data_IF_909472699084
#
_entry.id   IF_909472699084
#
_cell.length_a   1.000
_cell.length_b   1.000
_cell.length_c   1.000
_cell.angle_alpha   90.00
_cell.angle_beta   90.00
_cell.angle_gamma   90.00
#
_symmetry.space_group_name_H-M   'P 1'
#
loop_
_entity.id
_entity.type
_entity.pdbx_description
1 polymer ?
#
# COMPACT_ATOMS: atom_id res chain seq x y z
N UNK A 1 -26.44 -17.61 -29.46
CA UNK A 1 -27.44 -16.76 -30.64
C UNK A 1 -27.66 -15.41 -29.33
N UNK A 2 -27.98 -15.43 -28.10
CA UNK A 2 -28.39 -14.71 -27.27
C UNK A 2 -27.63 -13.22 -27.65
N UNK A 3 -26.39 -13.29 -27.82
CA UNK A 3 -25.41 -11.81 -27.23
C UNK A 3 -25.79 -10.69 -28.53
N UNK A 4 -26.19 -11.33 -29.72
CA UNK A 4 -26.32 -10.74 -30.87
C UNK A 4 -27.85 -9.79 -31.29
N UNK A 5 -28.85 -10.49 -30.46
CA UNK A 5 -29.79 -9.68 -30.36
C UNK A 5 -30.16 -8.96 -29.02
N UNK A 6 -28.75 -8.67 -27.31
CA UNK A 6 -28.93 -8.07 -26.92
C UNK A 6 -27.78 -6.42 -27.58
N UNK A 7 -27.34 -6.87 -27.82
CA UNK A 7 -26.36 -5.70 -29.32
C UNK A 7 -27.19 -4.85 -29.79
N UNK A 8 -27.90 -5.91 -30.74
CA UNK A 8 -28.98 -4.94 -31.50
C UNK A 8 -29.72 -4.12 -30.63
N UNK A 9 -30.02 -4.55 -29.57
CA UNK A 9 -31.51 -3.78 -28.53
C UNK A 9 -30.29 -2.27 -28.10
N UNK A 10 -29.16 -2.48 -28.05
CA UNK A 10 -28.24 -1.33 -27.40
C UNK A 10 -28.41 -0.48 -28.11
N UNK A 11 -28.08 -1.04 -29.57
CA UNK A 11 -27.90 -0.04 -30.45
C UNK A 11 -29.21 0.71 -31.00
N UNK A 12 -30.16 -0.02 -30.50
CA UNK A 12 -31.92 1.18 -31.08
C UNK A 12 -31.99 1.32 -29.83
N UNK A 13 -31.08 1.48 -28.44
CA UNK A 13 -31.87 2.49 -27.81
C UNK A 13 -30.84 3.54 -27.28
N UNK A 14 -29.81 3.59 -28.40
CA UNK A 14 -28.97 4.56 -28.35
C UNK A 14 -29.82 5.41 -30.02
N UNK A 15 -29.93 5.32 -30.80
CA UNK A 15 -30.58 6.22 -31.65
C UNK A 15 -31.82 6.50 -31.84
N UNK A 16 -32.04 6.41 -30.51
CA UNK A 16 -33.50 6.93 -30.08
C UNK A 16 -33.57 8.41 -29.18
N UNK A 17 -32.08 8.72 -29.30
CA UNK A 17 -31.70 9.97 -28.49
C UNK A 17 -31.55 10.98 -29.39
N UNK A 18 -31.54 10.57 -30.82
CA UNK A 18 -31.86 11.85 -31.65
C UNK A 18 -32.66 11.93 -32.60
N UNK A 19 -33.81 11.43 -32.07
CA UNK A 19 -35.80 11.65 -32.74
C UNK A 19 -35.98 12.90 -32.48
N UNK A 20 -35.52 13.01 -31.55
CA UNK A 20 -36.30 14.26 -30.46
C UNK A 20 -36.11 15.93 -31.18
N UNK A 21 -35.05 15.98 -31.81
CA UNK A 21 -34.05 17.56 -32.22
C UNK A 21 -34.65 17.91 -33.15
N UNK A 22 -36.12 17.76 -33.96
CA UNK A 22 -37.04 18.45 -34.93
C UNK A 22 -38.13 19.33 -34.29
N UNK A 23 -38.48 20.34 -34.07
CA UNK A 23 -39.24 21.19 -33.93
C UNK A 23 -39.35 22.56 -34.51
N UNK A 24 -40.36 22.36 -35.51
CA UNK A 24 -40.74 23.30 -36.84
C UNK A 24 -40.66 24.77 -36.02
N UNK A 25 -40.10 25.59 -36.92
CA UNK A 25 -40.45 27.35 -36.05
C UNK A 25 -41.23 27.84 -36.72
N UNK A 26 -42.38 28.49 -35.68
CA UNK A 26 -43.95 29.07 -35.93
C UNK A 26 -43.44 30.42 -35.88
N UNK A 27 -44.15 30.97 -37.13
CA UNK A 27 -43.61 32.44 -37.51
C UNK A 27 -45.18 33.18 -37.10
N UNK A 28 -44.69 33.83 -35.81
CA UNK A 28 -45.52 34.87 -36.23
C UNK A 28 -45.58 36.00 -35.02
N UNK A 29 -46.26 37.04 -34.99
CA UNK A 29 -45.83 38.65 -36.04
C UNK A 29 -45.00 39.46 -35.10
N UNK A 30 -44.38 40.20 -35.55
CA UNK A 30 -43.61 41.36 -35.32
C UNK A 30 -44.55 42.09 -34.24
N UNK A 31 -44.87 42.24 -32.91
CA UNK A 31 -45.57 43.33 -32.30
C UNK A 31 -44.14 44.01 -31.57
N UNK A 32 -44.62 45.29 -32.41
CA UNK A 32 -43.45 46.30 -31.74
C UNK A 32 -43.72 46.67 -30.57
N UNK A 33 -42.52 46.16 -29.73
CA UNK A 33 -42.54 46.60 -28.39
C UNK A 33 -40.44 47.51 -28.20
N UNK A 34 -40.78 48.43 -27.67
CA UNK A 34 -39.07 49.26 -27.33
C UNK A 34 -38.40 48.84 -26.10
N UNK A 35 -38.47 47.00 -26.55
CA UNK A 35 -37.76 46.77 -24.79
C UNK A 35 -36.36 46.37 -25.63
N UNK A 36 -34.89 46.41 -26.41
CA UNK A 36 -34.12 45.70 -26.55
C UNK A 36 -33.28 46.59 -27.53
N UNK A 37 -33.45 47.84 -27.89
CA UNK A 37 -32.51 49.22 -28.31
C UNK A 37 -31.20 48.98 -27.09
N UNK A 38 -29.94 48.78 -28.05
CA UNK A 38 -28.60 49.03 -27.01
C UNK A 38 -28.92 50.34 -26.35
N UNK A 39 -28.22 50.82 -25.53
CA UNK A 39 -27.94 52.34 -25.10
C UNK A 39 -27.05 53.05 -26.30
N UNK A 40 -26.58 52.74 -26.80
CA UNK A 40 -25.71 53.29 -28.39
C UNK A 40 -26.83 53.74 -29.64
N UNK A 41 -27.89 52.59 -29.48
CA UNK A 41 -28.97 52.58 -30.41
C UNK A 41 -30.26 53.78 -29.85
N UNK A 42 -30.17 53.71 -28.84
CA UNK A 42 -31.12 54.88 -28.26
C UNK A 42 -30.73 55.72 -27.93
N UNK A 43 -29.36 56.19 -27.96
CA UNK A 43 -28.64 57.51 -28.33
C UNK A 43 -28.36 58.24 -30.19
N UNK A 44 -28.75 57.17 -30.57
CA UNK A 44 -28.60 57.20 -31.96
C UNK A 44 -30.06 57.69 -32.25
N UNK A 45 -31.18 56.82 -31.96
CA UNK A 45 -32.36 57.20 -32.25
C UNK A 45 -32.70 58.55 -31.78
N UNK A 46 -32.15 59.08 -30.36
CA UNK A 46 -32.78 60.61 -29.57
C UNK A 46 -31.91 61.77 -30.66
N UNK A 47 -30.45 61.00 -31.26
CA UNK A 47 -29.97 61.89 -32.12
C UNK A 47 -30.79 62.44 -33.51
N UNK A 48 -31.29 60.74 -33.78
CA UNK A 48 -31.99 61.15 -35.25
C UNK A 48 -33.82 62.01 -34.82
N UNK A 49 -34.29 61.88 -34.02
CA UNK A 49 -35.39 62.52 -33.92
C UNK A 49 -35.40 63.55 -33.43
N UNK A 50 -34.26 64.19 -32.58
CA UNK A 50 -34.47 65.57 -32.26
C UNK A 50 -33.61 66.72 -33.45
N UNK A 51 -34.67 68.25 -33.12
CA UNK A 51 -34.97 68.99 -34.23
C UNK A 51 -33.60 70.02 -34.44
N UNK A 52 -32.91 69.67 -35.41
CA UNK A 52 -32.12 70.77 -35.90
C UNK A 52 -31.92 72.26 -36.39
N UNK A 53 -31.63 72.77 -35.51
CA UNK A 53 -31.53 74.28 -35.76
C UNK A 53 -30.17 74.89 -35.26
N UNK A 54 -30.24 75.41 -36.70
CA UNK A 54 -28.50 75.61 -37.09
C UNK A 54 -27.72 74.62 -36.95
N UNK A 55 -26.65 74.90 -36.12
CA UNK A 55 -25.56 73.72 -35.83
C UNK A 55 -26.32 72.98 -34.67
N UNK A 56 -27.04 72.48 -33.89
CA UNK A 56 -27.65 72.75 -32.58
C UNK A 56 -28.61 71.55 -32.84
N UNK A 57 -28.71 70.52 -31.93
CA UNK A 57 -29.92 69.36 -31.96
C UNK A 57 -30.74 69.51 -30.95
N UNK A 58 -31.80 70.29 -31.22
CA UNK A 58 -33.00 70.29 -29.78
C UNK A 58 -33.39 69.16 -29.29
N UNK A 59 -33.65 68.76 -28.11
CA UNK A 59 -33.49 67.45 -27.47
C UNK A 59 -34.94 67.90 -26.44
N UNK A 60 -36.17 67.11 -26.34
CA UNK A 60 -36.69 67.42 -25.05
C UNK A 60 -36.26 66.27 -23.92
N UNK A 61 -36.30 67.72 -22.94
CA UNK A 61 -36.12 67.07 -21.70
C UNK A 61 -36.95 65.81 -21.28
N UNK A 62 -37.95 65.49 -21.78
CA UNK A 62 -38.55 64.21 -21.29
C UNK A 62 -37.62 63.14 -22.09
N UNK A 63 -37.38 62.97 -22.78
CA UNK A 63 -36.32 62.10 -23.64
C UNK A 63 -35.23 62.29 -23.50
N UNK A 64 -34.53 63.04 -23.10
CA UNK A 64 -32.83 63.03 -22.08
C UNK A 64 -32.96 62.62 -21.28
N UNK A 65 -34.28 62.55 -20.33
CA UNK A 65 -34.43 62.33 -18.70
C UNK A 65 -34.75 60.61 -18.70
N UNK A 66 -35.48 60.45 -19.84
CA UNK A 66 -35.80 58.54 -20.05
C UNK A 66 -34.14 58.20 -20.54
N UNK A 67 -33.34 58.76 -21.45
CA UNK A 67 -32.11 58.04 -21.91
C UNK A 67 -31.33 57.70 -20.51
N UNK A 68 -30.98 59.08 -19.47
CA UNK A 68 -30.26 59.29 -18.25
C UNK A 68 -30.61 58.47 -17.49
N UNK A 69 -31.98 58.19 -16.99
CA UNK A 69 -32.73 56.79 -16.65
C UNK A 69 -32.31 55.39 -16.95
N UNK A 70 -32.05 54.67 -18.03
CA UNK A 70 -32.32 53.89 -18.64
C UNK A 70 -30.54 53.74 -18.47
N UNK A 71 -29.36 55.04 -18.62
CA UNK A 71 -27.90 54.34 -18.85
C UNK A 71 -27.87 54.47 -17.09
N UNK A 72 -28.46 55.25 -16.39
CA UNK A 72 -28.07 54.75 -14.64
C UNK A 72 -28.06 53.34 -14.39
N UNK A 73 -29.61 52.91 -14.86
CA UNK A 73 -30.12 52.14 -14.57
C UNK A 73 -29.11 50.40 -14.99
N UNK A 74 -29.04 50.85 -16.37
CA UNK A 74 -27.97 49.75 -16.69
C UNK A 74 -26.68 49.82 -15.83
N UNK A 75 -26.36 50.70 -15.45
CA UNK A 75 -24.48 50.85 -14.81
C UNK A 75 -25.26 50.39 -13.30
N UNK A 76 -25.91 50.61 -12.95
CA UNK A 76 -26.41 49.94 -11.42
C UNK A 76 -26.51 48.52 -11.47
N UNK A 77 -26.74 47.98 -12.56
CA UNK A 77 -27.06 46.54 -12.93
C UNK A 77 -25.88 45.88 -13.25
N UNK A 78 -25.31 46.38 -13.72
CA UNK A 78 -23.63 46.03 -14.34
C UNK A 78 -22.48 45.94 -12.93
N UNK A 79 -22.87 47.14 -12.11
CA UNK A 79 -22.35 47.39 -10.81
C UNK A 79 -22.83 46.37 -9.89
N UNK A 80 -24.21 45.74 -9.58
CA UNK A 80 -24.53 44.49 -8.97
C UNK A 80 -23.54 43.28 -9.55
N UNK A 81 -23.80 43.03 -10.90
CA UNK A 81 -23.08 42.07 -11.71
C UNK A 81 -21.65 41.61 -11.25
N UNK A 82 -20.62 42.58 -11.01
CA UNK A 82 -19.68 43.12 -10.61
C UNK A 82 -19.45 42.19 -9.47
N UNK A 83 -19.94 43.00 -8.15
CA UNK A 83 -20.23 42.54 -7.16
C UNK A 83 -20.54 41.08 -7.58
N UNK A 84 -21.52 40.19 -7.65
CA UNK A 84 -21.84 39.28 -7.42
C UNK A 84 -20.90 38.03 -8.40
N UNK A 85 -20.40 38.27 -9.20
CA UNK A 85 -19.00 37.67 -9.96
C UNK A 85 -17.70 37.64 -8.87
N UNK A 86 -17.60 39.07 -8.03
CA UNK A 86 -16.38 39.06 -7.38
C UNK A 86 -16.78 38.10 -6.51
N UNK A 87 -17.74 38.12 -5.80
CA UNK A 87 -18.18 37.23 -4.42
C UNK A 87 -18.20 35.37 -4.99
N UNK A 88 -18.50 35.33 -6.56
CA UNK A 88 -18.36 34.04 -6.83
C UNK A 88 -16.94 33.93 -6.72
N UNK A 89 -15.86 34.57 -7.04
CA UNK A 89 -14.61 34.87 -7.23
C UNK A 89 -13.51 34.10 -6.01
N UNK A 90 -14.56 34.83 -4.75
CA UNK A 90 -14.29 34.58 -3.33
C UNK A 90 -14.47 33.40 -2.91
N UNK A 91 -15.48 33.03 -3.55
CA UNK A 91 -16.24 31.62 -2.95
C UNK A 91 -15.18 30.30 -3.91
N UNK A 92 -15.14 30.63 -4.79
CA UNK A 92 -14.15 29.60 -5.63
C UNK A 92 -12.88 29.94 -5.26
N UNK A 93 -12.07 30.74 -5.30
CA UNK A 93 -10.35 30.37 -4.63
C UNK A 93 -11.13 29.98 -3.04
N UNK A 94 -11.64 30.39 -2.40
CA UNK A 94 -11.93 29.26 -0.89
C UNK A 94 -11.70 27.57 -0.81
N UNK A 95 -13.00 27.48 -2.39
CA UNK A 95 -12.55 26.19 -2.70
C UNK A 95 -11.85 25.75 -3.03
N UNK A 96 -11.20 26.46 -4.05
CA UNK A 96 -9.76 25.86 -4.24
C UNK A 96 -8.51 25.99 -3.26
N UNK A 97 -8.37 26.39 -2.15
CA UNK A 97 -7.72 26.39 -1.22
C UNK A 97 -8.29 25.04 -0.43
N UNK A 98 -9.29 25.04 0.11
CA UNK A 98 -9.97 23.83 0.91
C UNK A 98 -9.69 22.62 -0.12
N UNK A 99 -9.66 22.69 -1.08
CA UNK A 99 -9.67 21.42 -2.13
C UNK A 99 -8.16 21.00 -2.20
N UNK A 100 -7.00 22.37 -1.90
CA UNK A 100 -5.63 21.58 -1.85
C UNK A 100 -5.22 21.42 -0.71
N UNK A 101 -5.80 22.12 0.21
CA UNK A 101 -5.41 21.33 1.77
C UNK A 101 -6.07 19.75 2.06
N UNK A 102 -7.26 19.53 1.29
CA UNK A 102 -7.52 18.43 1.37
C UNK A 102 -6.87 17.39 0.64
N UNK A 103 -6.44 17.57 -0.63
CA UNK A 103 -5.52 16.92 -1.51
C UNK A 103 -4.09 16.70 -0.37
N UNK A 104 -3.89 18.01 0.06
CA UNK A 104 -2.38 18.22 0.79
C UNK A 104 -2.30 16.75 1.88
N UNK A 105 -3.76 17.10 2.60
CA UNK A 105 -3.89 15.94 3.80
C UNK A 105 -3.93 14.73 3.43
N UNK A 106 -4.89 14.21 2.12
CA UNK A 106 -4.67 13.25 2.18
C UNK A 106 -3.58 11.90 0.70
N UNK A 107 -2.82 12.83 0.78
CA UNK A 107 -1.66 12.99 0.51
C UNK A 107 -0.03 12.60 1.46
N UNK A 108 -0.35 13.31 2.70
CA UNK A 108 0.21 13.25 3.74
C UNK A 108 -0.18 11.78 4.53
N UNK A 109 -1.72 11.63 4.36
CA UNK A 109 -2.29 10.27 4.77
C UNK A 109 -1.77 9.29 4.45
N UNK A 110 -1.66 9.15 2.66
CA UNK A 110 -1.26 8.19 2.23
C UNK A 110 0.14 7.88 1.91
N UNK A 111 0.82 8.36 2.46
CA UNK A 111 2.66 8.37 2.59
C UNK A 111 2.48 7.81 4.07
N UNK A 112 2.13 8.35 4.94
CA UNK A 112 2.00 7.78 6.32
C UNK A 112 1.20 6.39 6.30
N UNK A 113 0.33 6.08 5.46
CA UNK A 113 -0.26 4.78 5.28
C UNK A 113 0.51 3.42 5.02
N UNK A 114 1.18 4.05 3.38
CA UNK A 114 2.33 3.58 2.55
C UNK A 114 3.47 3.07 3.43
N UNK A 115 4.07 4.28 4.98
CA UNK A 115 4.79 4.44 5.75
C UNK A 115 4.39 2.76 6.96
N UNK A 116 3.36 2.71 7.09
CA UNK A 116 2.39 2.28 8.24
C UNK A 116 2.34 0.91 7.41
N UNK A 117 1.85 0.47 6.30
CA UNK A 117 1.62 -0.79 5.35
C UNK A 117 2.93 -1.19 5.14
N UNK A 118 3.92 -0.85 4.53
CA UNK A 118 5.34 -1.50 3.62
C UNK A 118 6.52 -1.64 5.15
N UNK A 119 6.13 -0.95 6.53
CA UNK A 119 7.04 -1.03 7.62
C UNK A 119 6.29 -1.74 8.71
N UNK A 120 6.82 -2.40 9.73
CA UNK A 120 6.20 -3.02 10.97
C UNK A 120 6.97 -2.63 11.97
N UNK A 121 6.83 -2.01 13.11
CA UNK A 121 7.85 -1.73 14.13
C UNK A 121 7.83 -2.83 15.01
N UNK A 122 8.98 -3.25 15.01
CA UNK A 122 9.69 -4.17 15.69
C UNK A 122 10.80 -3.48 17.15
N UNK A 123 10.56 -3.47 17.86
CA UNK A 123 11.14 -3.30 19.32
C UNK A 123 11.54 -1.77 19.10
N UNK A 124 10.56 -0.93 18.54
CA UNK A 124 10.55 0.30 18.21
C UNK A 124 11.41 0.66 16.82
N UNK A 125 12.34 -0.11 15.99
CA UNK A 125 12.73 -0.16 14.93
C UNK A 125 11.93 -0.26 13.65
N UNK A 126 11.48 0.42 12.78
CA UNK A 126 10.93 0.12 11.73
C UNK A 126 11.63 -0.28 10.31
N UNK A 127 11.25 -1.54 10.22
CA UNK A 127 11.41 -2.55 9.20
C UNK A 127 10.47 -3.03 8.25
N UNK A 128 10.92 -2.87 7.01
CA UNK A 128 10.08 -3.20 5.95
C UNK A 128 9.70 -4.56 5.63
N UNK A 129 8.64 -5.09 6.04
CA UNK A 129 7.40 -6.50 6.56
C UNK A 129 8.11 -7.27 5.49
N UNK A 130 8.70 -7.20 4.04
CA UNK A 130 9.53 -7.90 3.14
C UNK A 130 10.91 -8.55 3.31
N UNK A 131 11.72 -7.33 4.37
CA UNK A 131 13.16 -7.82 4.74
C UNK A 131 12.83 -8.13 6.19
N UNK A 132 11.48 -7.96 7.00
CA UNK A 132 11.48 -8.75 7.97
C UNK A 132 11.05 -10.23 7.78
N UNK A 133 10.40 -10.85 6.59
CA UNK A 133 9.69 -11.94 6.36
C UNK A 133 10.75 -12.35 5.98
N UNK A 134 12.09 -12.02 4.69
CA UNK A 134 12.71 -13.12 4.12
C UNK A 134 14.38 -13.01 5.67
N UNK A 135 13.94 -12.08 6.40
CA UNK A 135 15.34 -11.92 7.66
C UNK A 135 15.29 -13.26 8.47
N UNK A 136 13.78 -13.10 9.28
CA UNK A 136 12.81 -14.43 10.02
C UNK A 136 13.16 -15.79 9.55
N UNK A 137 12.78 -15.61 8.00
CA UNK A 137 12.83 -17.24 7.04
C UNK A 137 15.07 -17.55 7.42
N UNK A 138 15.05 -16.71 6.81
CA UNK A 138 16.77 -17.17 7.19
C UNK A 138 16.93 -17.30 8.48
N UNK A 139 16.76 -16.47 9.56
CA UNK A 139 16.76 -16.65 10.44
C UNK A 139 16.48 -18.61 11.14
N UNK A 140 15.54 -18.86 10.63
CA UNK A 140 14.48 -20.22 11.04
C UNK A 140 15.35 -21.25 10.43
N UNK A 141 15.40 -20.82 9.21
CA UNK A 141 16.20 -22.02 8.05
C UNK A 141 17.58 -22.13 9.12
N UNK A 142 18.46 -21.30 9.30
CA UNK A 142 19.35 -21.55 10.09
C UNK A 142 19.82 -22.03 11.60
N UNK A 143 18.73 -21.91 12.08
CA UNK A 143 18.60 -22.26 13.47
C UNK A 143 18.27 -23.87 13.02
N UNK A 144 17.33 -24.12 12.10
CA UNK A 144 17.20 -25.35 12.08
C UNK A 144 17.97 -26.10 11.07
N UNK A 145 19.01 -25.46 10.50
CA UNK A 145 20.35 -26.36 9.80
C UNK A 145 21.08 -26.70 11.33
N UNK A 146 21.32 -25.58 11.90
CA UNK A 146 22.28 -25.97 13.26
C UNK A 146 21.61 -27.29 14.24
N UNK A 147 20.51 -27.69 14.12
CA UNK A 147 19.75 -28.51 14.97
C UNK A 147 20.26 -29.68 14.31
N UNK A 148 19.91 -29.68 13.00
CA UNK A 148 20.06 -30.77 12.31
C UNK A 148 21.66 -31.03 12.03
N UNK A 149 22.41 -30.57 11.64
CA UNK A 149 24.05 -30.60 11.67
C UNK A 149 24.62 -31.29 13.78
N UNK A 150 24.24 -30.84 14.46
CA UNK A 150 24.24 -31.06 15.57
C UNK A 150 23.88 -32.37 15.97
N UNK A 151 22.76 -33.03 15.72
CA UNK A 151 21.74 -34.11 15.80
C UNK A 151 22.31 -35.00 15.14
N UNK A 152 22.84 -35.06 13.66
CA UNK A 152 23.81 -35.54 13.07
C UNK A 152 25.12 -35.96 13.40
N UNK A 153 25.59 -35.26 14.02
CA UNK A 153 26.76 -35.51 14.84
C UNK A 153 26.61 -36.11 16.03
N UNK A 154 25.83 -35.65 16.83
CA UNK A 154 26.09 -36.82 18.02
C UNK A 154 24.92 -37.98 17.62
N UNK A 155 24.41 -38.42 16.57
CA UNK A 155 24.30 -39.67 16.43
C UNK A 155 25.41 -40.56 16.17
N UNK A 156 26.63 -39.77 15.29
CA UNK A 156 27.94 -40.29 14.58
C UNK A 156 28.49 -40.87 16.04
N UNK A 157 28.33 -39.30 16.92
CA UNK A 157 29.50 -40.03 18.37
C UNK A 157 28.69 -41.30 18.99
N UNK A 158 27.90 -40.93 19.21
CA UNK A 158 27.12 -41.99 19.82
C UNK A 158 27.26 -43.39 19.37
N UNK A 159 27.35 -43.50 18.05
CA UNK A 159 27.61 -45.12 17.36
C UNK A 159 29.01 -45.41 17.66
N UNK A 160 29.87 -44.19 17.88
CA UNK A 160 31.53 -44.60 18.04
C UNK A 160 31.88 -44.70 19.22
N UNK A 161 31.15 -43.96 20.07
CA UNK A 161 30.86 -44.35 21.29
C UNK A 161 30.47 -45.92 22.49
N UNK A 162 29.84 -46.24 21.39
CA UNK A 162 29.06 -47.45 21.78
C UNK A 162 29.91 -48.55 21.51
N UNK A 163 30.90 -48.60 20.27
CA UNK A 163 31.67 -49.20 19.61
C UNK A 163 33.02 -49.47 20.90
N UNK A 164 33.49 -48.48 20.74
CA UNK A 164 34.73 -48.38 22.28
C UNK A 164 34.10 -48.64 23.07
N UNK A 165 33.27 -48.45 23.38
CA UNK A 165 32.45 -49.02 24.93
C UNK A 165 33.14 -50.61 25.26
N UNK A 166 31.93 -51.00 23.85
CA UNK A 166 31.95 -52.75 23.83
C UNK A 166 33.59 -53.11 23.29
N UNK A 167 34.32 -52.70 22.65
CA UNK A 167 35.66 -52.95 22.92
C UNK A 167 36.57 -53.02 23.95
N UNK A 168 36.47 -51.91 24.86
CA UNK A 168 36.70 -51.94 26.36
C UNK A 168 36.21 -53.27 27.32
N UNK A 169 34.88 -52.97 27.13
CA UNK A 169 34.66 -54.50 27.95
C UNK A 169 35.27 -55.89 27.36
N UNK A 170 35.06 -56.23 25.90
CA UNK A 170 36.00 -57.31 25.34
C UNK A 170 37.20 -57.26 26.14
N UNK A 171 37.97 -56.42 26.33
CA UNK A 171 39.23 -56.22 26.78
C UNK A 171 39.71 -56.55 28.04
N UNK A 172 38.80 -55.76 28.70
CA UNK A 172 38.48 -56.15 30.28
C UNK A 172 38.27 -57.45 30.28
N UNK A 173 37.63 -58.19 30.10
CA UNK A 173 36.87 -59.32 30.31
C UNK A 173 38.00 -60.42 29.62
N UNK A 174 38.65 -60.32 28.85
CA UNK A 174 40.08 -60.88 28.41
C UNK A 174 41.06 -60.51 29.11
N UNK A 175 41.42 -59.38 29.83
CA UNK A 175 42.39 -59.62 30.63
C UNK A 175 42.54 -59.63 32.07
N UNK A 176 40.90 -59.70 32.39
CA UNK A 176 40.42 -60.70 33.38
C UNK A 176 40.77 -61.77 33.51
N UNK A 177 40.69 -62.85 32.77
CA UNK A 177 40.69 -63.82 32.12
C UNK A 177 42.50 -63.98 32.18
N UNK A 178 42.81 -63.59 31.87
CA UNK A 178 44.24 -63.88 31.58
C UNK A 178 44.88 -63.51 33.02
N UNK A 179 44.24 -62.86 33.46
CA UNK A 179 45.10 -62.52 35.19
C UNK A 179 44.46 -63.74 35.99
N UNK A 180 43.68 -64.04 35.92
CA UNK A 180 42.63 -65.45 36.76
C UNK A 180 43.76 -66.55 36.37
N UNK A 181 43.31 -66.99 34.71
CA UNK A 181 44.79 -68.05 34.34
C UNK A 181 46.45 -67.78 34.97
N UNK A 182 46.64 -66.92 34.92
CA UNK A 182 47.93 -66.15 35.62
C UNK A 182 48.45 -66.66 36.91
N UNK A 183 47.18 -66.54 38.05
CA UNK A 183 47.05 -66.60 39.55
C UNK A 183 46.87 -68.31 39.49
N UNK A 184 46.33 -68.80 38.98
CA UNK A 184 45.95 -70.17 38.79
C UNK A 184 47.63 -71.20 38.10
N UNK A 185 48.08 -70.44 37.00
CA UNK A 185 49.00 -71.23 36.87
C UNK A 185 50.35 -71.06 38.27
N UNK A 186 50.48 -69.36 38.61
CA UNK A 186 50.80 -69.36 39.63
C UNK A 186 50.81 -70.42 41.61
N UNK A 187 49.75 -70.32 41.41
CA UNK A 187 49.06 -71.15 42.60
C UNK A 187 49.55 -72.82 42.57
N UNK A 188 49.35 -73.45 41.27
CA UNK A 188 49.98 -74.99 40.61
C UNK A 188 51.17 -75.11 41.39
N UNK A 189 52.07 -74.26 40.44
CA UNK A 189 52.90 -74.50 41.04
C UNK A 189 54.03 -73.70 42.06
N UNK A 190 52.96 -73.29 42.89
CA UNK A 190 53.37 -72.60 44.41
C UNK A 190 53.42 -74.28 45.10
N UNK A 191 52.06 -75.26 44.56
CA UNK A 191 51.74 -76.38 45.30
C UNK A 191 52.82 -77.29 44.67
N UNK A 192 53.72 -77.31 43.67
CA UNK A 192 53.96 -78.41 42.74
C UNK A 192 55.49 -78.10 43.70
N UNK A 193 55.99 -76.84 43.73
CA UNK A 193 57.21 -76.68 44.62
C UNK A 193 56.93 -76.85 46.17
N UNK A 194 56.17 -77.19 47.12
CA UNK A 194 55.66 -77.73 47.75
C UNK A 194 55.88 -78.88 47.92
N UNK A 195 55.31 -79.63 47.19
CA UNK A 195 54.92 -81.06 47.26
C UNK A 195 56.36 -81.63 46.74
N UNK A 196 57.59 -80.85 46.81
CA UNK A 196 58.63 -81.31 46.43
C UNK A 196 59.70 -81.35 47.45
N UNK A 197 59.77 -79.96 48.11
CA UNK A 197 60.33 -79.47 49.16
C UNK A 197 59.64 -80.92 50.56
N UNK A 198 58.39 -81.48 50.37
CA UNK A 198 58.04 -81.74 51.14
C UNK A 198 58.26 -83.62 51.11
N UNK A 199 58.54 -83.49 49.55
CA UNK A 199 59.15 -84.98 49.47
C UNK A 199 60.67 -84.77 50.27
N UNK A 200 61.72 -83.90 49.63
CA UNK A 200 62.94 -84.26 50.30
C UNK A 200 62.84 -84.32 51.81
N UNK A 201 62.21 -83.30 52.67
CA UNK A 201 61.97 -83.61 53.75
C UNK A 201 61.72 -84.73 54.68
N UNK A 202 60.95 -85.19 53.64
CA UNK A 202 60.90 -86.59 54.57
C UNK A 202 61.96 -87.77 54.06
N UNK A 203 62.42 -87.56 52.86
CA UNK A 203 64.22 -88.42 52.65
C UNK A 203 65.23 -87.81 53.93
N UNK A 204 65.09 -86.80 53.96
CA UNK A 204 65.79 -86.42 54.85
C UNK A 204 66.05 -86.58 56.06
N UNK A 205 64.76 -86.70 56.48
CA UNK A 205 64.51 -87.44 57.79
C UNK A 205 63.99 -88.50 57.94
N UNK A 206 64.45 -89.35 57.15
CA UNK A 206 64.37 -91.16 56.86
C UNK A 206 66.23 -91.65 57.36
#
# INVERSE_FOLDING_TARGET
>A
MKMKNFVALWVCMLTFQFLFAQQPAEETPIQTQPENYTLRERYSIMKAKSQSFKEYKVVKESVMDGVWKITRDSLAAKDVAILAANKNIEQLKKQVTQVKDSLQKKEQSMAATLHDSTHISVLGIDIQKSAFLTLFAVLLVALAFVIVTLAGRMKMINKSLHEKKLTINMLTNEYEEYKRRAMEKQTKLSRELQDERNKLSSIRNS
#
